data_IF_372848338227
#
_entry.id   IF_372848338227
#
_cell.length_a   1.000
_cell.length_b   1.000
_cell.length_c   1.000
_cell.angle_alpha   90.00
_cell.angle_beta   90.00
_cell.angle_gamma   90.00
#
_symmetry.space_group_name_H-M   'P 1'
#
loop_
_entity.id
_entity.type
_entity.pdbx_description
1 polymer ?
#
# COMPACT_ATOMS: atom_id res chain seq x y z
N UNK A 1 -13.83 -21.34 15.26
CA UNK A 1 -12.39 -21.42 15.77
C UNK A 1 -12.66 -20.55 16.77
N UNK A 2 -12.29 -21.06 17.73
CA UNK A 2 -12.34 -20.51 19.26
C UNK A 2 -11.09 -19.22 19.35
N UNK A 3 -11.87 -18.26 19.58
CA UNK A 3 -10.72 -17.41 19.70
C UNK A 3 -10.61 -17.27 21.13
N UNK A 4 -9.32 -17.48 21.09
CA UNK A 4 -8.36 -17.26 22.44
C UNK A 4 -9.70 -16.60 23.65
N UNK A 5 -9.92 -17.41 24.44
CA UNK A 5 -11.08 -16.58 25.35
C UNK A 5 -10.92 -16.31 26.48
N UNK A 6 -9.36 -16.64 27.06
CA UNK A 6 -9.33 -15.66 28.28
C UNK A 6 -8.19 -14.71 28.70
N UNK A 7 -7.50 -14.59 27.21
CA UNK A 7 -6.77 -12.92 27.12
C UNK A 7 -6.92 -12.57 25.71
N UNK A 8 -8.19 -11.85 25.16
CA UNK A 8 -8.14 -11.63 23.80
C UNK A 8 -7.30 -11.01 23.10
N UNK A 9 -7.02 -11.55 21.27
CA UNK A 9 -5.38 -11.50 20.71
C UNK A 9 -5.11 -10.14 21.15
N UNK A 10 -5.48 -9.01 21.14
CA UNK A 10 -4.64 -7.78 21.39
C UNK A 10 -3.76 -7.61 22.69
N UNK A 11 -4.10 -8.32 24.07
CA UNK A 11 -3.84 -8.45 25.35
C UNK A 11 -2.44 -9.33 25.19
N UNK A 12 -2.59 -10.94 23.89
CA UNK A 12 -1.67 -11.97 23.68
C UNK A 12 -0.34 -10.90 23.09
N UNK A 13 -0.95 -10.30 22.02
CA UNK A 13 0.08 -9.41 21.32
C UNK A 13 0.86 -8.33 21.33
N UNK A 14 0.28 -7.66 23.14
CA UNK A 14 0.67 -6.94 23.60
C UNK A 14 2.35 -7.43 24.88
N UNK A 15 1.93 -8.61 25.31
CA UNK A 15 2.53 -9.16 25.76
C UNK A 15 4.07 -9.94 25.18
N UNK A 16 3.74 -10.43 23.68
CA UNK A 16 4.86 -11.46 22.80
C UNK A 16 5.23 -9.95 22.71
N UNK A 17 5.01 -9.04 21.87
CA UNK A 17 5.72 -7.65 21.66
C UNK A 17 6.77 -7.41 22.76
N UNK A 18 6.33 -7.12 24.20
CA UNK A 18 7.18 -7.01 25.61
C UNK A 18 8.23 -7.72 25.87
N UNK A 19 7.79 -9.02 25.83
CA UNK A 19 8.85 -10.22 25.91
C UNK A 19 10.22 -10.07 24.57
N UNK A 20 10.06 -10.00 23.20
CA UNK A 20 10.34 -9.51 22.39
C UNK A 20 11.51 -8.55 22.35
N UNK A 21 10.95 -7.06 22.95
CA UNK A 21 11.72 -6.20 22.97
C UNK A 21 12.50 -6.33 24.89
N UNK A 22 12.55 -7.22 25.79
CA UNK A 22 13.18 -7.25 26.43
C UNK A 22 14.23 -8.57 26.15
N UNK A 23 14.06 -9.32 25.40
CA UNK A 23 15.03 -10.18 24.70
C UNK A 23 16.12 -9.64 23.86
N UNK A 24 15.95 -8.13 23.09
CA UNK A 24 16.28 -7.33 22.66
C UNK A 24 17.59 -6.94 23.34
N UNK A 25 17.19 -5.98 24.43
CA UNK A 25 18.16 -5.92 25.57
C UNK A 25 18.88 -6.71 26.08
N UNK A 26 18.26 -7.70 26.48
CA UNK A 26 18.89 -8.88 27.29
C UNK A 26 20.10 -9.19 26.33
N UNK A 27 20.23 -9.25 25.06
CA UNK A 27 21.20 -9.61 24.42
C UNK A 27 21.99 -8.40 23.87
N UNK A 28 21.89 -7.41 24.50
CA UNK A 28 22.08 -5.65 23.82
C UNK A 28 22.03 -5.29 22.32
N UNK A 29 21.34 -6.13 21.57
CA UNK A 29 21.01 -5.73 20.27
C UNK A 29 19.52 -5.17 19.76
N UNK A 30 20.05 -4.08 19.03
CA UNK A 30 18.79 -3.64 18.52
C UNK A 30 17.48 -4.31 17.98
N UNK A 31 16.24 -4.24 18.04
CA UNK A 31 14.62 -5.04 18.19
C UNK A 31 15.14 -5.33 16.76
N UNK A 32 15.24 -4.84 15.99
CA UNK A 32 15.10 -5.63 14.26
C UNK A 32 16.13 -6.57 14.12
N UNK A 33 17.48 -6.33 14.41
CA UNK A 33 18.41 -7.79 14.55
C UNK A 33 17.77 -8.56 15.27
N UNK A 34 17.36 -8.29 17.08
CA UNK A 34 16.71 -9.58 17.39
C UNK A 34 15.53 -10.12 16.72
N UNK A 35 15.06 -9.70 16.21
CA UNK A 35 13.70 -10.09 15.05
C UNK A 35 14.36 -11.20 13.67
N UNK A 36 15.16 -10.43 13.23
CA UNK A 36 16.12 -11.44 12.11
C UNK A 36 17.07 -12.58 12.72
N UNK A 37 17.46 -12.44 13.76
CA UNK A 37 18.45 -13.26 14.62
C UNK A 37 17.29 -14.16 15.17
N UNK A 38 15.89 -13.76 15.44
CA UNK A 38 14.92 -15.43 15.91
C UNK A 38 14.03 -15.90 14.85
N UNK A 39 14.06 -14.97 13.71
CA UNK A 39 13.68 -15.80 12.08
C UNK A 39 14.59 -16.52 11.55
N UNK A 40 15.82 -16.40 11.62
CA UNK A 40 17.00 -16.83 10.67
C UNK A 40 17.31 -16.20 9.84
N UNK A 41 17.03 -14.87 9.67
CA UNK A 41 16.88 -14.18 8.46
C UNK A 41 17.88 -12.97 9.03
N UNK A 42 18.17 -12.43 7.65
CA UNK A 42 19.46 -10.98 7.74
C UNK A 42 18.21 -9.72 7.86
N UNK A 43 18.48 -8.80 8.08
CA UNK A 43 18.29 -7.83 8.14
C UNK A 43 18.70 -6.98 6.78
N UNK A 44 17.38 -6.83 6.29
CA UNK A 44 16.64 -6.09 5.09
C UNK A 44 16.00 -4.92 5.24
N UNK A 45 16.49 -3.90 4.79
CA UNK A 45 15.39 -2.74 4.82
C UNK A 45 14.18 -2.58 3.53
N UNK A 46 13.23 -2.60 4.80
CA UNK A 46 11.50 -2.49 3.64
C UNK A 46 11.36 -1.62 2.71
N UNK A 47 11.13 -1.42 1.59
CA UNK A 47 10.70 -0.47 0.54
C UNK A 47 9.23 0.26 1.00
N UNK A 48 9.28 1.51 1.71
CA UNK A 48 8.12 2.10 2.02
C UNK A 48 7.05 1.85 0.71
N UNK A 49 6.09 1.93 1.02
CA UNK A 49 5.02 1.82 0.24
C UNK A 49 4.27 2.63 1.22
N UNK A 50 3.80 3.70 0.46
CA UNK A 50 2.45 4.72 1.17
C UNK A 50 1.47 5.04 0.39
N UNK A 51 0.43 4.96 1.27
CA UNK A 51 -0.89 5.21 0.85
C UNK A 51 -1.53 6.69 0.00
N UNK A 52 -1.42 7.32 -1.09
CA UNK A 52 -1.82 8.26 -1.52
C UNK A 52 -3.20 8.34 -1.27
N UNK A 53 -4.30 7.71 -1.74
CA UNK A 53 -5.77 7.83 -1.68
C UNK A 53 -6.38 6.71 -1.05
N UNK A 54 -7.50 6.91 -0.49
CA UNK A 54 -8.66 6.19 -0.18
C UNK A 54 -9.63 6.47 -0.99
N UNK A 55 -10.31 5.50 -1.44
CA UNK A 55 -12.22 5.38 -2.18
C UNK A 55 -12.92 5.01 -1.37
N UNK A 56 -13.24 5.54 -0.25
CA UNK A 56 -14.66 4.80 -0.07
C UNK A 56 -16.01 4.40 0.04
N UNK A 57 -15.97 4.89 -1.51
CA UNK A 57 -17.29 4.25 -2.26
C UNK A 57 -17.52 2.96 -2.47
N UNK A 58 -18.47 1.69 -1.71
CA UNK A 58 -18.41 0.27 -2.38
C UNK A 58 -18.55 0.02 -3.72
N UNK A 59 -19.25 1.05 -4.59
CA UNK A 59 -18.52 0.75 -6.20
C UNK A 59 -17.62 1.03 -7.03
N UNK A 60 -16.95 1.70 -5.74
CA UNK A 60 -15.52 1.35 -6.81
C UNK A 60 -14.32 0.24 -6.61
N UNK A 61 -13.72 0.04 -7.96
CA UNK A 61 -12.95 -1.06 -7.59
C UNK A 61 -11.75 -1.03 -6.90
N UNK A 62 -10.88 -0.11 -6.58
CA UNK A 62 -10.10 -0.17 -5.69
C UNK A 62 -10.19 0.42 -4.54
N UNK A 63 -10.14 0.57 -3.50
CA UNK A 63 -10.03 1.17 -2.08
C UNK A 63 -9.04 2.05 -1.70
N UNK A 64 -7.68 1.55 -2.61
CA UNK A 64 -6.58 1.82 -1.48
C UNK A 64 -5.35 2.00 -2.84
N UNK A 65 -4.82 3.08 -3.08
CA UNK A 65 -3.76 3.69 -4.01
C UNK A 65 -2.15 4.11 -3.48
N UNK A 66 -1.70 3.08 -3.91
CA UNK A 66 -0.23 3.70 -3.31
C UNK A 66 0.68 4.63 -4.37
N UNK A 67 1.77 4.92 -3.70
CA UNK A 67 2.94 4.92 -4.49
C UNK A 67 3.85 3.95 -4.28
N UNK A 68 5.12 3.81 -4.96
CA UNK A 68 5.86 2.59 -4.47
C UNK A 68 7.12 3.34 -5.40
N UNK A 69 7.87 3.53 -4.53
CA UNK A 69 9.26 4.37 -5.08
C UNK A 69 10.54 2.89 -5.52
N UNK A 70 10.15 2.31 -6.46
CA UNK A 70 11.49 0.95 -6.92
C UNK A 70 12.71 1.45 -7.22
N UNK A 71 13.20 2.97 -7.75
CA UNK A 71 14.88 3.40 -8.28
C UNK A 71 15.26 3.21 -7.06
N UNK A 72 15.09 3.77 -5.60
CA UNK A 72 15.31 3.97 -4.66
C UNK A 72 16.39 3.50 -3.85
N UNK A 73 17.71 3.86 -3.79
CA UNK A 73 19.20 3.36 -3.08
C UNK A 73 19.04 2.48 -1.59
N UNK A 74 18.30 3.63 -1.10
CA UNK A 74 17.81 3.70 0.15
C UNK A 74 16.40 4.12 1.05
N UNK A 75 16.01 4.15 1.77
CA UNK A 75 14.95 4.42 2.31
C UNK A 75 14.99 6.06 2.41
N UNK A 76 15.63 6.49 2.94
CA UNK A 76 15.54 7.96 2.99
C UNK A 76 15.34 8.86 1.02
N UNK A 77 16.11 8.36 0.66
CA UNK A 77 15.64 8.53 -1.54
C UNK A 77 14.29 8.32 -1.23
N UNK A 78 13.83 6.82 -1.18
CA UNK A 78 12.53 6.59 -1.00
C UNK A 78 11.19 6.87 -0.83
N UNK A 79 11.71 7.50 1.08
CA UNK A 79 10.91 8.22 1.67
C UNK A 79 10.69 10.33 1.03
N UNK A 80 11.54 10.47 0.59
CA UNK A 80 11.56 11.54 -0.22
C UNK A 80 11.14 11.62 -1.56
N UNK A 81 11.14 10.66 -2.49
CA UNK A 81 10.33 10.68 -3.35
C UNK A 81 9.07 10.86 -3.57
N UNK A 82 8.48 9.71 -2.41
CA UNK A 82 7.45 9.35 -2.29
C UNK A 82 6.64 10.83 -1.18
N UNK A 83 7.07 11.45 -0.50
CA UNK A 83 6.84 12.73 -0.09
C UNK A 83 6.80 14.18 -1.35
N UNK A 84 7.59 14.03 -2.05
CA UNK A 84 7.26 15.01 -3.18
C UNK A 84 5.67 14.65 -4.25
N UNK A 85 6.13 12.93 -4.22
CA UNK A 85 4.59 13.06 -5.22
C UNK A 85 3.35 13.00 -3.99
N UNK A 86 3.38 13.18 -3.11
CA UNK A 86 2.12 13.06 -1.91
C UNK A 86 1.97 14.30 -2.09
N UNK A 87 3.06 15.55 -2.29
CA UNK A 87 3.15 17.35 -2.14
C UNK A 87 2.27 17.43 -3.45
N UNK A 88 2.78 16.68 -4.50
CA UNK A 88 2.61 17.24 -5.86
C UNK A 88 0.67 16.95 -6.18
N UNK A 89 0.75 15.84 -5.74
CA UNK A 89 -0.67 15.12 -5.41
C UNK A 89 -0.87 16.26 -4.84
N UNK A 90 -1.47 16.49 -3.49
CA UNK A 90 -2.28 17.41 -1.86
C UNK A 90 -2.73 18.83 -3.35
N UNK A 91 -1.15 19.67 -4.31
CA UNK A 91 -1.61 20.32 -4.77
C UNK A 91 -2.71 20.43 -6.15
N UNK A 92 -2.83 19.25 -6.85
CA UNK A 92 -3.27 18.81 -7.99
C UNK A 92 -4.90 18.76 -7.02
N UNK A 93 -4.83 18.17 -6.37
CA UNK A 93 -6.21 17.50 -5.84
C UNK A 93 -6.78 19.09 -4.94
N UNK A 94 -6.27 20.23 -4.33
CA UNK A 94 -6.48 21.08 -3.81
C UNK A 94 -7.03 22.11 -4.91
N UNK A 95 -6.38 22.10 -6.34
CA UNK A 95 -6.59 23.16 -7.52
C UNK A 95 -8.06 22.38 -7.86
N UNK A 96 -8.23 21.01 -7.86
CA UNK A 96 -8.83 20.28 -8.70
C UNK A 96 -10.61 20.46 -7.85
N UNK A 97 -10.72 20.31 -6.18
CA UNK A 97 -11.20 19.79 -5.46
C UNK A 97 -11.40 21.29 -4.66
N UNK A 98 -10.87 22.20 -4.45
CA UNK A 98 -10.68 23.04 -2.90
C UNK A 98 -10.31 22.38 -1.75
N UNK A 99 -10.56 23.03 -1.00
CA UNK A 99 -10.09 22.30 0.22
C UNK A 99 -10.57 21.14 0.67
N UNK A 100 -11.41 20.91 0.59
CA UNK A 100 -12.21 19.38 0.59
C UNK A 100 -11.72 18.72 0.33
N UNK A 101 -10.77 18.81 -1.14
CA UNK A 101 -10.28 17.38 -1.85
C UNK A 101 -8.98 16.98 -0.99
N UNK A 102 -8.50 17.88 -0.35
CA UNK A 102 -7.43 18.03 0.87
C UNK A 102 -7.30 16.87 2.32
N UNK A 103 -9.16 16.55 2.22
CA UNK A 103 -9.00 15.46 3.76
C UNK A 103 -8.36 14.08 3.24
N UNK A 104 -7.49 13.66 4.66
CA UNK A 104 -6.95 12.25 5.05
C UNK A 104 -8.24 11.20 5.11
N UNK A 105 -8.25 10.61 4.97
CA UNK A 105 -9.10 9.12 5.61
C UNK A 105 -8.14 8.83 6.94
N UNK A 106 -8.55 8.19 7.43
CA UNK A 106 -8.10 7.23 8.84
C UNK A 106 -6.92 6.68 8.49
N UNK A 107 -6.82 6.40 7.55
CA UNK A 107 -5.63 5.40 7.11
C UNK A 107 -4.43 6.45 6.54
N UNK A 108 -4.45 7.54 6.42
CA UNK A 108 -3.55 8.47 6.14
C UNK A 108 -3.78 8.87 4.70
N UNK A 109 -4.30 8.16 3.67
CA UNK A 109 -4.56 8.68 2.14
C UNK A 109 -5.63 10.04 2.34
N UNK A 110 -5.51 10.16 0.66
CA UNK A 110 -6.41 11.41 0.34
C UNK A 110 -8.01 10.92 0.59
N UNK A 111 -9.01 11.18 0.69
CA UNK A 111 -9.96 10.75 0.51
C UNK A 111 -10.45 11.38 -0.42
N UNK A 112 -11.42 10.34 -1.37
CA UNK A 112 -11.48 10.63 -2.72
C UNK A 112 -13.02 9.95 -3.05
N UNK A 113 -13.98 10.23 -2.72
CA UNK A 113 -15.54 9.76 -2.94
C UNK A 113 -16.02 9.71 -4.42
N UNK A 114 -16.03 10.54 -4.93
CA UNK A 114 -16.87 11.06 -5.99
C UNK A 114 -16.29 11.04 -7.39
N UNK A 115 -14.82 10.29 -7.35
CA UNK A 115 -13.75 10.60 -8.43
C UNK A 115 -13.74 9.62 -9.50
N UNK A 116 -14.19 9.04 -10.58
CA UNK A 116 -14.01 7.81 -10.97
C UNK A 116 -12.37 7.61 -10.92
N UNK A 117 -12.45 6.04 -11.08
CA UNK A 117 -10.88 5.37 -11.16
C UNK A 117 -9.89 5.56 -12.13
N UNK A 118 -10.41 6.24 -13.15
CA UNK A 118 -9.71 6.65 -14.24
C UNK A 118 -9.42 7.86 -13.80
N UNK A 119 -9.54 8.66 -13.21
CA UNK A 119 -9.36 10.34 -12.89
C UNK A 119 -8.30 9.75 -11.69
N UNK A 120 -8.58 8.81 -10.54
CA UNK A 120 -7.53 8.31 -10.02
C UNK A 120 -6.39 8.48 -10.16
N UNK A 121 -6.04 7.47 -11.00
CA UNK A 121 -4.99 7.03 -11.76
C UNK A 121 -4.20 8.22 -12.67
N UNK A 122 -4.89 9.33 -12.59
CA UNK A 122 -4.30 10.09 -14.03
C UNK A 122 -4.22 11.20 -12.82
N UNK A 123 -4.83 11.45 -11.78
CA UNK A 123 -4.17 12.40 -11.00
C UNK A 123 -2.86 11.85 -10.28
N UNK A 124 -2.64 10.65 -9.92
CA UNK A 124 -1.24 9.74 -9.14
C UNK A 124 -0.36 10.01 -10.27
N UNK A 125 -0.66 9.69 -11.97
CA UNK A 125 0.25 9.66 -12.89
C UNK A 125 1.04 11.17 -13.12
N UNK A 126 0.21 11.82 -12.99
CA UNK A 126 0.27 13.31 -13.06
C UNK A 126 1.07 13.74 -11.97
N UNK A 127 0.80 13.55 -10.75
CA UNK A 127 1.62 13.78 -9.56
C UNK A 127 2.86 13.40 -9.33
N UNK A 128 3.05 11.84 -9.95
CA UNK A 128 4.23 11.79 -9.89
C UNK A 128 5.14 11.91 -11.01
N UNK A 129 4.54 12.99 -12.68
CA UNK A 129 5.51 13.75 -13.51
C UNK A 129 5.65 15.00 -12.96
N UNK A 130 4.68 15.47 -12.20
CA UNK A 130 4.95 17.09 -11.82
C UNK A 130 6.13 16.62 -10.53
N UNK A 131 6.54 15.68 -9.68
CA UNK A 131 7.41 15.61 -8.77
C UNK A 131 9.02 15.09 -9.59
N UNK A 132 8.58 14.89 -10.78
CA UNK A 132 9.81 14.61 -11.48
C UNK A 132 10.04 13.35 -10.86
N UNK A 133 9.69 12.03 -10.69
CA UNK A 133 9.73 10.72 -10.82
C UNK A 133 8.90 9.90 -11.78
N UNK A 134 8.71 10.28 -12.65
CA UNK A 134 8.23 9.24 -13.66
C UNK A 134 8.68 7.76 -13.65
N UNK A 135 10.00 7.86 -14.06
CA UNK A 135 10.64 6.39 -14.17
C UNK A 135 10.82 5.54 -12.94
N UNK A 136 10.54 6.32 -11.80
CA UNK A 136 10.96 5.78 -10.40
C UNK A 136 10.27 5.17 -9.15
N UNK A 137 8.98 5.65 -9.57
CA UNK A 137 7.96 5.97 -8.64
C UNK A 137 6.55 4.81 -9.45
N UNK A 138 6.23 3.55 -8.72
CA UNK A 138 4.92 3.14 -9.41
C UNK A 138 3.98 3.45 -8.66
N UNK A 139 2.68 2.92 -9.34
CA UNK A 139 1.58 3.22 -8.55
C UNK A 139 1.29 1.81 -8.26
N UNK A 140 0.67 1.34 -7.09
CA UNK A 140 -0.36 0.15 -6.70
C UNK A 140 -1.41 0.33 -6.24
N UNK A 141 -2.40 -0.11 -6.53
CA UNK A 141 -3.91 -0.42 -6.37
C UNK A 141 -4.22 -1.81 -5.32
N UNK A 142 -5.19 -1.67 -3.92
CA UNK A 142 -5.34 -2.55 -3.72
C UNK A 142 -6.90 -2.51 -3.71
N UNK A 143 -7.95 -3.88 -4.05
CA UNK A 143 -8.99 -3.90 -3.81
C UNK A 143 -9.52 -4.83 -2.61
N UNK A 144 -11.03 -3.98 -2.48
CA UNK A 144 -11.90 -4.70 -0.96
C UNK A 144 -12.23 -6.17 -1.57
N UNK A 145 -12.25 -6.61 -0.66
CA UNK A 145 -12.71 -8.75 -0.43
C UNK A 145 -13.82 -9.06 -1.31
N UNK A 146 -14.94 -7.54 -1.31
CA UNK A 146 -15.81 -7.84 -1.59
C UNK A 146 -16.17 -7.85 -2.84
N UNK A 147 -15.01 -7.67 -4.11
CA UNK A 147 -15.55 -7.32 -5.23
C UNK A 147 -14.45 -8.28 -6.14
N UNK A 148 -15.31 -9.36 -6.40
CA UNK A 148 -14.75 -10.52 -7.02
C UNK A 148 -14.03 -9.78 -8.37
N UNK A 149 -12.25 -9.62 -8.51
CA UNK A 149 -12.51 -9.13 -9.80
C UNK A 149 -12.27 -9.60 -10.92
N UNK A 150 -13.14 -11.49 -10.91
CA UNK A 150 -12.79 -12.31 -11.91
C UNK A 150 -14.19 -11.98 -12.97
N UNK A 151 -13.83 -10.81 -14.06
CA UNK A 151 -15.26 -10.29 -14.76
C UNK A 151 -14.66 -9.42 -16.08
N UNK A 152 -15.37 -9.07 -16.74
CA UNK A 152 -15.15 -8.17 -17.86
C UNK A 152 -14.25 -6.86 -17.52
N UNK A 153 -13.91 -6.46 -16.33
CA UNK A 153 -13.33 -5.25 -15.81
C UNK A 153 -11.98 -5.28 -15.78
N UNK A 154 -11.45 -6.66 -16.05
CA UNK A 154 -9.81 -6.81 -16.05
C UNK A 154 -9.24 -6.04 -17.32
N UNK A 155 -10.06 -6.22 -18.45
CA UNK A 155 -9.90 -5.74 -19.96
C UNK A 155 -9.89 -4.15 -19.86
N UNK A 156 -10.87 -3.93 -19.16
CA UNK A 156 -10.79 -2.30 -18.93
C UNK A 156 -10.19 -1.77 -18.02
N UNK A 157 -9.81 -2.35 -16.75
CA UNK A 157 -8.09 -1.67 -16.12
C UNK A 157 -6.64 -2.37 -17.12
N UNK A 158 -6.38 -3.25 -17.72
CA UNK A 158 -5.85 -3.19 -18.88
C UNK A 158 -5.76 -2.27 -19.96
N UNK A 159 -6.77 -2.06 -20.43
CA UNK A 159 -7.24 -0.73 -21.12
C UNK A 159 -6.51 0.62 -20.75
N UNK A 160 -6.55 0.86 -19.51
CA UNK A 160 -6.24 2.08 -18.95
C UNK A 160 -5.36 2.05 -18.25
N UNK A 161 -4.97 0.79 -17.98
CA UNK A 161 -3.53 0.72 -17.60
C UNK A 161 -2.34 0.89 -18.67
N UNK A 162 -2.98 0.18 -19.64
CA UNK A 162 -1.82 0.63 -21.02
C UNK A 162 -1.93 2.04 -21.42
N UNK A 163 -2.37 2.77 -21.01
CA UNK A 163 -2.51 4.51 -21.74
C UNK A 163 -1.71 4.92 -20.73
N UNK A 164 -1.19 4.57 -19.79
CA UNK A 164 -0.31 4.89 -18.87
C UNK A 164 1.09 5.32 -18.86
N UNK A 165 2.05 6.37 -18.71
CA UNK A 165 3.41 5.29 -19.08
C UNK A 165 4.16 4.92 -17.59
N UNK A 166 3.58 4.52 -16.26
CA UNK A 166 4.13 4.37 -15.31
C UNK A 166 3.56 2.90 -15.00
N UNK A 167 4.21 2.63 -14.68
CA UNK A 167 4.17 1.26 -14.38
C UNK A 167 2.91 0.78 -13.17
N UNK A 168 2.15 0.46 -13.39
CA UNK A 168 0.90 -0.39 -12.40
C UNK A 168 0.98 -1.61 -11.74
N UNK A 169 0.68 -1.75 -10.62
CA UNK A 169 0.76 -3.25 -9.65
C UNK A 169 -0.56 -2.88 -9.17
N UNK A 170 -1.21 -3.89 -9.43
CA UNK A 170 -2.19 -4.68 -8.18
C UNK A 170 -2.33 -5.75 -7.62
N UNK A 171 -2.86 -5.73 -6.59
CA UNK A 171 -2.77 -6.95 -5.48
C UNK A 171 -4.28 -7.29 -5.62
N UNK A 172 -4.93 -8.41 -5.48
CA UNK A 172 -6.05 -9.20 -5.14
C UNK A 172 -6.22 -9.26 -3.62
N UNK A 173 -6.66 -9.18 -2.45
CA UNK A 173 -6.86 -9.87 -1.66
C UNK A 173 -8.43 -10.82 -1.85
N UNK A 174 -7.61 -12.29 -1.96
CA UNK A 174 -8.50 -13.17 -2.23
C UNK A 174 -8.77 -13.81 -0.62
N UNK A 175 -9.83 -13.91 0.30
CA UNK A 175 -10.97 -14.08 1.14
C UNK A 175 -10.14 -15.51 1.63
N UNK A 176 -9.18 -15.28 2.85
CA UNK A 176 -8.84 -16.59 3.87
C UNK A 176 -9.40 -17.90 3.40
N UNK A 177 -11.02 -18.28 3.47
CA UNK A 177 -11.44 -19.41 2.90
C UNK A 177 -11.01 -20.00 1.89
N UNK A 178 -10.25 -19.56 1.03
CA UNK A 178 -9.16 -20.30 -0.16
C UNK A 178 -8.04 -20.65 0.34
N UNK A 179 -7.37 -20.12 0.88
CA UNK A 179 -5.83 -19.87 1.59
C UNK A 179 -5.28 -20.79 2.58
N UNK A 180 -5.35 -22.00 2.09
CA UNK A 180 -4.19 -23.22 3.05
C UNK A 180 -3.26 -22.60 3.96
N UNK A 181 -3.47 -21.64 5.43
CA UNK A 181 -2.33 -21.78 6.07
C UNK A 181 -1.24 -21.03 5.72
N UNK A 182 -0.62 -20.38 4.60
CA UNK A 182 0.86 -20.16 4.07
C UNK A 182 0.36 -18.89 3.74
N UNK A 183 0.81 -17.75 4.93
CA UNK A 183 0.96 -16.68 4.73
C UNK A 183 1.50 -16.04 3.38
N UNK A 184 2.29 -16.93 2.72
CA UNK A 184 3.56 -16.77 1.24
C UNK A 184 2.53 -16.78 0.12
N UNK A 185 1.25 -16.93 0.29
CA UNK A 185 0.53 -17.31 -0.81
C UNK A 185 -0.61 -15.78 -1.03
N UNK A 186 -0.44 -14.65 -0.34
CA UNK A 186 -0.13 -13.51 -0.78
C UNK A 186 0.56 -12.85 -2.12
N UNK A 187 0.00 -13.62 -3.09
CA UNK A 187 0.80 -13.65 -4.30
C UNK A 187 0.34 -12.12 -4.89
N UNK A 188 1.43 -11.37 -5.06
CA UNK A 188 1.05 -10.35 -6.03
C UNK A 188 1.01 -10.71 -6.96
N UNK A 189 -0.12 -10.59 -7.74
CA UNK A 189 -0.24 -10.82 -9.15
C UNK A 189 0.10 -9.60 -9.53
N UNK A 190 1.81 -9.18 -9.90
CA UNK A 190 1.69 -8.67 -10.74
C UNK A 190 1.92 -8.38 -11.98
N UNK A 191 0.67 -8.02 -12.60
CA UNK A 191 0.61 -7.90 -14.53
C UNK A 191 1.73 -6.36 -14.48
N UNK A 192 2.74 -6.23 -14.60
CA UNK A 192 3.61 -5.09 -14.70
C UNK A 192 3.56 -5.21 -16.05
N UNK A 193 2.10 -3.80 -16.48
CA UNK A 193 2.32 -3.30 -17.86
C UNK A 193 3.54 -2.46 -18.12
N UNK A 194 4.57 -2.79 -19.03
CA UNK A 194 5.68 -1.78 -19.71
C UNK A 194 5.51 -0.99 -20.99
#
# INVERSE_FOLDING_TARGET
>A
MNHHTDLGCPALLAISRAICRAGAVTRDMPLSAYIAHLAGTSMVLPMPVILAVTCDNPEKMFHSYYFVPKSATNIKEALTMVADCVAALRALLRDAHGLSGTNVSQDGGFALTDTSEREVFLSLVTAIKHAGHASHVLIAAATTETNPCAGPWLESLHSIIREFPVGVIYTHLASPAQNTGDLRSLAWTSAVAH
#
